data_IF_786033002655
#
_entry.id   IF_786033002655
#
_cell.length_a   1.000
_cell.length_b   1.000
_cell.length_c   1.000
_cell.angle_alpha   90.00
_cell.angle_beta   90.00
_cell.angle_gamma   90.00
#
_symmetry.space_group_name_H-M   'P 1'
#
loop_
_entity.id
_entity.type
_entity.pdbx_description
1 polymer ?
#
# COMPACT_ATOMS: atom_id res chain seq x y z
N UNK A 1 28.23 25.37 -42.78
CA UNK A 1 27.50 25.66 -41.72
C UNK A 1 26.26 24.59 -41.69
N UNK A 2 26.73 23.78 -40.27
CA UNK A 2 25.96 22.78 -40.05
C UNK A 2 24.71 23.31 -39.13
N UNK A 3 23.59 23.34 -38.92
CA UNK A 3 22.49 23.51 -38.32
C UNK A 3 22.27 22.54 -37.25
N UNK A 4 22.93 22.79 -36.44
CA UNK A 4 22.76 21.46 -35.29
C UNK A 4 20.83 21.81 -34.35
N UNK A 5 20.42 20.97 -34.37
CA UNK A 5 18.77 21.62 -33.94
C UNK A 5 19.08 21.28 -32.66
N UNK A 6 18.31 22.29 -31.54
CA UNK A 6 18.45 22.62 -30.24
C UNK A 6 17.93 20.88 -29.49
N UNK A 7 18.63 20.48 -28.84
CA UNK A 7 17.89 19.50 -28.20
C UNK A 7 16.56 19.87 -27.11
N UNK A 8 15.65 19.16 -27.99
CA UNK A 8 14.24 19.86 -26.02
C UNK A 8 13.93 18.54 -25.84
N UNK A 9 14.51 17.86 -24.51
CA UNK A 9 13.97 17.53 -22.97
C UNK A 9 14.72 17.67 -21.78
N UNK A 10 14.40 18.76 -21.08
CA UNK A 10 14.31 18.65 -19.67
C UNK A 10 13.24 17.42 -19.64
N UNK A 11 13.67 16.57 -18.94
CA UNK A 11 12.56 15.34 -18.53
C UNK A 11 11.45 15.97 -17.50
N UNK A 12 10.36 16.05 -18.44
CA UNK A 12 9.00 16.09 -18.18
C UNK A 12 8.45 15.15 -17.01
N UNK A 13 9.53 14.10 -16.55
CA UNK A 13 9.28 12.81 -15.93
C UNK A 13 9.40 13.56 -14.02
N UNK A 14 9.39 14.61 -13.44
CA UNK A 14 9.57 15.19 -11.89
C UNK A 14 8.28 15.45 -11.84
N UNK A 15 7.02 16.28 -12.78
CA UNK A 15 6.30 17.23 -12.13
C UNK A 15 5.12 16.42 -12.07
N UNK A 16 4.93 14.72 -11.28
CA UNK A 16 4.23 14.20 -10.75
C UNK A 16 4.23 14.27 -9.04
N UNK A 17 3.16 13.94 -8.64
CA UNK A 17 3.00 14.17 -7.42
C UNK A 17 3.25 12.80 -6.80
N UNK A 18 3.87 12.84 -5.35
CA UNK A 18 4.28 11.57 -4.76
C UNK A 18 3.90 11.73 -3.41
N UNK A 19 4.44 10.77 -2.57
CA UNK A 19 4.26 10.54 -1.22
C UNK A 19 5.13 10.07 -0.51
N UNK A 20 5.82 10.83 1.10
CA UNK A 20 6.52 10.17 2.15
C UNK A 20 5.43 8.95 2.81
N UNK A 21 5.68 8.34 2.43
CA UNK A 21 4.94 7.28 3.69
C UNK A 21 5.49 6.42 4.85
N UNK A 22 4.47 6.82 6.06
CA UNK A 22 5.36 6.03 6.81
C UNK A 22 4.03 4.65 7.48
N UNK A 23 4.30 3.44 7.79
CA UNK A 23 4.11 2.19 7.47
C UNK A 23 4.09 1.59 8.99
N UNK A 24 3.58 1.89 9.82
CA UNK A 24 4.10 0.71 11.43
C UNK A 24 3.17 -0.57 11.09
N UNK A 25 3.74 -1.59 11.50
CA UNK A 25 3.73 -3.07 11.30
C UNK A 25 2.54 -2.94 12.61
N UNK A 26 1.03 -3.73 12.59
CA UNK A 26 0.43 -3.92 13.25
C UNK A 26 1.06 -4.85 14.55
N UNK A 27 0.36 -4.16 15.81
CA UNK A 27 1.01 -4.34 17.26
C UNK A 27 2.65 -4.74 17.60
N UNK A 28 3.33 -4.06 16.71
CA UNK A 28 5.04 -3.70 16.96
C UNK A 28 5.44 -2.48 16.28
N UNK A 29 6.51 -2.72 17.30
CA UNK A 29 7.13 -0.76 17.20
C UNK A 29 7.94 -0.87 15.73
N UNK A 30 7.60 -1.73 14.86
CA UNK A 30 8.22 -2.14 13.77
C UNK A 30 7.70 -0.50 12.57
N UNK A 31 8.27 -0.63 12.06
CA UNK A 31 7.59 0.25 10.54
C UNK A 31 8.60 0.64 9.39
N UNK A 32 7.79 1.00 8.55
CA UNK A 32 8.67 1.57 6.98
C UNK A 32 8.43 3.02 6.90
N UNK A 33 9.81 3.40 6.51
CA UNK A 33 9.95 4.65 5.55
C UNK A 33 10.04 4.59 4.36
N UNK A 34 9.62 5.56 3.41
CA UNK A 34 9.48 5.30 1.79
C UNK A 34 8.65 6.03 1.41
N UNK A 35 9.44 6.18 0.15
CA UNK A 35 8.60 7.15 -1.20
C UNK A 35 7.67 6.25 -2.00
N UNK A 36 6.93 7.08 -3.16
CA UNK A 36 6.25 6.58 -4.03
C UNK A 36 4.90 7.56 -4.84
N UNK A 37 4.54 6.98 -6.02
CA UNK A 37 3.68 7.81 -6.60
C UNK A 37 2.63 7.26 -5.95
N UNK A 38 2.36 6.25 -5.31
CA UNK A 38 1.23 5.14 -5.58
C UNK A 38 2.15 4.67 -4.45
N UNK A 39 1.51 4.68 -3.12
CA UNK A 39 1.50 4.54 -1.39
C UNK A 39 0.85 3.34 -1.69
N UNK A 40 -0.23 2.74 -2.08
CA UNK A 40 -1.19 1.65 -2.14
C UNK A 40 -0.64 0.32 -2.74
N UNK A 41 -0.09 0.83 -4.23
CA UNK A 41 0.55 -0.44 -4.36
C UNK A 41 1.97 -0.41 -3.94
N UNK A 42 2.12 0.00 -3.28
CA UNK A 42 3.86 -0.22 -2.36
C UNK A 42 3.11 -1.07 -1.51
N UNK A 43 1.91 -0.88 -0.53
CA UNK A 43 1.68 -2.14 0.73
C UNK A 43 1.48 -3.02 -0.11
N UNK A 44 0.67 -3.30 -1.15
CA UNK A 44 0.40 -4.76 -1.55
C UNK A 44 1.75 -5.16 -2.05
N UNK A 45 2.77 -4.66 -2.36
CA UNK A 45 3.88 -5.37 -2.67
C UNK A 45 4.70 -5.41 -1.63
N UNK A 46 4.63 -5.05 -0.17
CA UNK A 46 5.52 -5.16 0.67
C UNK A 46 4.83 -6.47 1.42
N UNK A 47 3.38 -6.65 1.39
CA UNK A 47 2.68 -7.38 2.14
C UNK A 47 1.17 -7.88 1.11
N UNK A 48 0.79 -9.02 0.96
CA UNK A 48 -0.35 -9.17 0.13
C UNK A 48 -1.36 -8.51 1.33
N UNK A 49 -1.62 -8.97 2.44
CA UNK A 49 -2.45 -8.68 3.33
C UNK A 49 -1.96 -7.28 4.26
N UNK A 50 -1.63 -6.37 3.20
CA UNK A 50 -0.86 -4.79 3.97
C UNK A 50 -2.15 -4.65 4.94
N UNK A 51 -3.29 -4.58 4.97
CA UNK A 51 -4.57 -4.08 5.65
C UNK A 51 -4.76 -4.88 6.99
N UNK A 52 -3.76 -6.15 7.10
CA UNK A 52 -3.49 -6.67 8.65
C UNK A 52 -1.67 -6.91 8.89
N UNK A 53 -0.75 -6.85 7.82
CA UNK A 53 0.24 -6.29 8.56
C UNK A 53 0.39 -4.88 8.94
N UNK A 54 0.10 -4.01 8.29
CA UNK A 54 0.76 -2.30 8.69
C UNK A 54 -0.85 -1.95 9.65
N UNK A 55 -0.78 -1.22 10.27
CA UNK A 55 -1.47 -0.43 11.40
C UNK A 55 -1.96 0.76 10.33
N UNK A 56 -2.84 0.89 9.69
CA UNK A 56 -3.64 1.81 9.05
C UNK A 56 -4.39 3.02 9.47
N UNK A 57 -4.36 2.72 10.92
CA UNK A 57 -4.81 4.20 11.89
C UNK A 57 -3.26 4.72 12.33
N UNK A 58 -2.61 4.22 12.73
CA UNK A 58 -1.39 4.82 12.87
C UNK A 58 -0.59 5.41 11.80
N UNK A 59 -0.77 4.98 10.96
CA UNK A 59 -0.23 4.99 9.33
C UNK A 59 -0.29 6.62 8.59
N UNK A 60 0.66 6.99 7.97
CA UNK A 60 0.41 8.59 7.69
C UNK A 60 1.00 8.55 6.28
N UNK A 61 0.86 9.53 5.23
CA UNK A 61 1.52 10.09 3.81
C UNK A 61 1.98 10.98 4.11
N UNK A 62 2.69 11.82 3.23
CA UNK A 62 3.06 13.62 3.25
C UNK A 62 2.60 13.10 1.93
N UNK A 63 2.43 14.48 1.41
CA UNK A 63 2.13 14.82 -0.40
C UNK A 63 3.43 15.18 -0.70
N UNK A 64 3.75 15.62 -2.00
CA UNK A 64 4.78 16.40 -2.59
C UNK A 64 4.55 16.82 -4.09
N UNK A 65 5.09 17.31 -4.40
CA UNK A 65 4.69 17.86 -5.87
C UNK A 65 5.53 17.10 -6.85
N UNK A 66 6.47 16.56 -5.98
CA UNK A 66 7.73 16.15 -6.93
C UNK A 66 7.91 14.57 -6.66
N UNK A 67 8.38 13.73 -7.18
CA UNK A 67 9.41 12.69 -7.01
C UNK A 67 10.77 12.66 -6.24
N UNK A 68 11.36 13.90 -6.41
CA UNK A 68 12.61 14.55 -6.01
C UNK A 68 12.45 14.71 -5.04
N UNK A 69 11.21 16.04 -4.79
CA UNK A 69 10.83 16.07 -3.48
C UNK A 69 10.60 15.14 -2.40
N UNK A 70 9.78 14.03 -2.30
CA UNK A 70 9.56 12.94 -1.91
C UNK A 70 10.85 12.46 -1.70
N UNK A 71 11.59 11.81 -2.23
CA UNK A 71 12.99 11.73 -2.25
C UNK A 71 13.95 12.10 -1.23
N UNK A 72 13.69 13.21 -1.30
CA UNK A 72 14.89 14.24 -0.60
C UNK A 72 14.23 14.40 0.77
N UNK A 73 12.83 14.21 1.02
CA UNK A 73 12.60 14.44 2.24
C UNK A 73 12.31 13.04 2.93
N UNK A 74 12.26 11.98 2.19
CA UNK A 74 12.55 10.58 3.15
C UNK A 74 13.70 10.19 2.95
N UNK A 75 14.84 10.72 2.60
CA UNK A 75 16.30 10.34 2.67
C UNK A 75 16.96 11.41 4.09
N UNK A 76 15.97 13.01 4.10
CA UNK A 76 16.63 13.57 5.22
C UNK A 76 15.51 12.79 6.59
N UNK A 77 14.21 12.52 6.54
CA UNK A 77 13.96 11.55 7.77
C UNK A 77 14.54 10.57 8.16
N UNK A 78 14.97 9.47 6.58
CA UNK A 78 15.55 8.48 7.26
C UNK A 78 17.15 8.25 7.51
N UNK A 79 18.03 9.71 7.38
CA UNK A 79 19.40 10.00 8.11
C UNK A 79 19.07 10.14 10.03
N UNK A 80 17.97 11.11 10.22
CA UNK A 80 17.68 11.26 11.39
C UNK A 80 16.99 10.18 11.77
N UNK A 81 16.85 9.01 11.38
CA UNK A 81 16.35 8.01 12.22
C UNK A 81 17.61 6.67 12.43
N UNK A 82 18.77 6.71 11.77
CA UNK A 82 19.87 6.17 11.59
C UNK A 82 19.98 4.70 13.29
N UNK A 83 19.70 5.53 14.27
CA UNK A 83 20.07 4.76 15.32
C UNK A 83 18.97 4.06 15.85
N UNK A 84 17.62 3.89 15.24
CA UNK A 84 16.38 3.42 14.76
C UNK A 84 16.50 1.73 13.30
N UNK A 85 17.61 1.89 12.85
CA UNK A 85 17.59 1.05 11.44
C UNK A 85 17.41 -0.26 12.31
N UNK A 86 17.00 -0.73 11.76
CA UNK A 86 16.32 -2.54 11.82
C UNK A 86 16.69 -3.70 10.27
N UNK A 87 16.32 -4.35 10.65
CA UNK A 87 16.50 -5.27 9.41
C UNK A 87 14.55 -5.54 8.84
N UNK A 88 14.44 -5.92 7.81
CA UNK A 88 13.16 -6.13 7.38
C UNK A 88 12.38 -7.40 8.41
N UNK A 89 11.13 -7.33 8.39
CA UNK A 89 10.32 -8.60 8.75
C UNK A 89 10.66 -9.61 8.13
N UNK A 90 10.67 -10.86 8.60
CA UNK A 90 11.05 -12.01 7.85
C UNK A 90 9.99 -12.18 6.93
N UNK A 91 8.40 -11.72 6.91
CA UNK A 91 7.09 -12.07 6.35
C UNK A 91 7.24 -10.80 5.29
N UNK A 92 8.17 -9.90 5.09
CA UNK A 92 8.36 -9.11 3.81
C UNK A 92 9.03 -9.69 2.56
N UNK A 93 8.92 -9.87 1.92
CA UNK A 93 9.47 -10.67 0.67
C UNK A 93 10.33 -9.96 0.47
N UNK A 94 11.96 -10.24 -0.04
CA UNK A 94 13.48 -9.71 -0.90
C UNK A 94 12.88 -9.49 -1.70
N UNK A 95 12.45 -9.70 -2.67
CA UNK A 95 11.95 -8.85 -3.88
C UNK A 95 10.84 -8.00 -4.03
N UNK A 96 10.66 -7.45 -2.84
CA UNK A 96 9.48 -6.41 -2.67
C UNK A 96 10.26 -4.95 -3.08
N UNK A 97 11.52 -5.31 -2.76
CA UNK A 97 12.06 -3.93 -2.63
C UNK A 97 11.84 -3.01 -1.88
N UNK A 98 12.88 -3.61 -1.10
CA UNK A 98 12.24 -2.64 0.81
C UNK A 98 13.41 -4.00 1.65
N UNK A 99 14.17 -4.13 1.35
CA UNK A 99 15.17 -4.58 2.11
C UNK A 99 15.48 -3.57 3.63
N UNK A 100 15.41 -1.86 3.16
CA UNK A 100 16.18 -1.12 3.50
C UNK A 100 15.01 0.12 4.01
N UNK A 101 15.33 1.20 4.72
CA UNK A 101 14.87 1.56 5.90
C UNK A 101 13.29 1.15 6.53
N UNK A 102 14.20 0.51 7.12
CA UNK A 102 12.96 -0.16 9.03
C UNK A 102 13.50 0.35 9.33
N UNK A 103 13.01 0.26 10.80
CA UNK A 103 12.88 1.03 11.71
C UNK A 103 12.32 0.70 13.02
N UNK A 104 12.92 0.64 14.70
CA UNK A 104 12.17 0.28 15.48
C UNK A 104 12.33 1.76 16.25
N UNK A 105 11.18 1.70 17.11
CA UNK A 105 11.24 2.92 17.87
C UNK A 105 10.96 4.05 17.52
N UNK A 106 10.80 3.96 16.53
CA UNK A 106 11.11 5.65 15.65
C UNK A 106 9.63 6.03 15.12
N UNK A 107 8.71 5.77 15.72
CA UNK A 107 7.16 5.94 15.47
C UNK A 107 7.04 7.66 15.93
N UNK A 108 7.49 7.90 16.78
CA UNK A 108 6.94 9.47 17.56
C UNK A 108 7.74 10.03 16.88
N UNK A 109 9.11 9.61 16.89
CA UNK A 109 10.35 10.95 15.85
C UNK A 109 9.15 11.29 14.28
N UNK A 110 8.74 10.40 13.83
CA UNK A 110 8.38 10.38 12.54
C UNK A 110 6.93 10.88 12.79
N UNK A 111 6.04 10.80 13.37
CA UNK A 111 4.82 11.67 13.37
C UNK A 111 5.49 12.92 14.17
N UNK A 112 5.82 13.45 15.32
CA UNK A 112 6.30 14.98 15.17
C UNK A 112 7.09 15.89 13.92
N UNK A 113 7.83 15.12 12.95
CA UNK A 113 8.42 15.09 11.91
C UNK A 113 7.49 15.62 11.01
N UNK A 114 6.10 14.87 10.91
CA UNK A 114 5.24 14.94 10.01
C UNK A 114 4.32 15.90 9.99
N UNK A 115 4.13 16.25 11.74
CA UNK A 115 3.34 17.49 11.98
C UNK A 115 4.30 18.83 12.07
N UNK A 116 5.77 18.87 12.01
CA UNK A 116 5.90 20.01 11.95
C UNK A 116 6.10 20.37 10.10
N UNK A 117 6.15 19.32 9.15
CA UNK A 117 6.17 19.78 8.10
C UNK A 117 4.37 19.57 7.30
N UNK A 118 3.33 19.33 8.29
CA UNK A 118 2.22 19.65 7.86
C UNK A 118 1.94 21.31 8.38
N UNK A 119 2.70 21.83 8.74
CA UNK A 119 2.91 23.23 9.85
C UNK A 119 3.66 24.20 8.53
N UNK A 120 4.58 23.37 7.86
CA UNK A 120 5.08 23.64 6.55
C UNK A 120 4.57 24.09 5.32
N UNK A 121 3.28 23.23 5.54
CA UNK A 121 2.33 23.28 4.23
C UNK A 121 2.15 22.00 3.73
N UNK A 122 2.97 20.90 3.75
CA UNK A 122 2.83 19.21 2.82
C UNK A 122 1.36 18.98 3.61
N UNK A 123 0.79 18.67 2.68
CA UNK A 123 -0.26 17.85 3.13
C UNK A 123 -0.38 16.55 3.86
N UNK A 124 -1.08 16.34 4.91
CA UNK A 124 -0.66 15.21 5.64
C UNK A 124 -2.00 14.29 5.54
N UNK A 125 -1.87 12.97 4.93
CA UNK A 125 -2.76 12.51 5.18
C UNK A 125 -2.89 11.07 6.28
N UNK A 126 -3.55 11.98 7.53
CA UNK A 126 -3.14 10.71 8.81
C UNK A 126 -4.82 11.01 9.60
N UNK A 127 -5.42 9.67 9.82
CA UNK A 127 -4.69 8.34 9.46
C UNK A 127 -4.62 7.99 8.11
N UNK A 128 -3.87 7.24 7.35
CA UNK A 128 -3.78 6.89 6.24
C UNK A 128 -5.42 5.93 5.91
N UNK A 129 -5.84 5.43 5.91
CA UNK A 129 -7.44 4.53 5.80
C UNK A 129 -8.25 5.69 5.15
N UNK A 130 -8.42 6.68 5.09
CA UNK A 130 -9.18 7.61 3.95
C UNK A 130 -9.06 8.12 3.39
N UNK A 131 -7.16 7.69 2.70
CA UNK A 131 -6.97 7.91 1.74
C UNK A 131 -6.55 6.55 0.59
N UNK A 132 -6.22 5.61 1.94
CA UNK A 132 -6.59 3.85 1.30
C UNK A 132 -7.69 3.71 0.37
N UNK A 133 -8.74 4.35 1.30
CA UNK A 133 -10.45 3.85 0.83
C UNK A 133 -10.93 4.43 -0.70
N UNK A 134 -10.20 5.83 -0.53
CA UNK A 134 -10.22 6.31 -1.74
C UNK A 134 -9.38 5.91 -2.80
N UNK A 135 -8.54 5.39 -3.24
CA UNK A 135 -7.49 4.79 -4.07
C UNK A 135 -8.49 3.62 -4.41
N UNK A 136 -8.85 2.65 -3.58
CA UNK A 136 -9.47 1.34 -3.90
C UNK A 136 -10.93 1.51 -4.49
N UNK A 137 -11.54 2.40 -3.90
CA UNK A 137 -12.97 2.83 -4.80
C UNK A 137 -12.76 3.44 -6.19
N UNK A 138 -11.09 4.47 -6.04
CA UNK A 138 -11.37 4.46 -7.69
C UNK A 138 -10.54 3.47 -8.28
N UNK A 139 -10.21 2.01 -7.86
CA UNK A 139 -10.12 1.00 -8.92
C UNK A 139 -10.93 -0.02 -8.55
N UNK A 140 -12.14 -0.11 -8.21
CA UNK A 140 -13.16 -0.92 -7.68
C UNK A 140 -14.55 -1.28 -9.03
N UNK A 141 -13.84 -0.12 -10.42
CA UNK A 141 -14.59 -0.91 -11.57
C UNK A 141 -13.63 -2.51 -12.03
N UNK A 142 -12.39 -2.45 -11.67
CA UNK A 142 -11.07 -3.24 -12.21
C UNK A 142 -11.61 -4.63 -11.43
N UNK A 143 -12.34 -4.27 -9.82
CA UNK A 143 -12.68 -5.99 -9.31
C UNK A 143 -13.02 -7.28 -10.12
N UNK A 144 -13.71 -6.83 -11.22
CA UNK A 144 -14.38 -7.63 -12.12
C UNK A 144 -13.55 -8.37 -13.24
N UNK A 145 -12.34 -7.90 -13.47
CA UNK A 145 -10.97 -8.27 -14.05
C UNK A 145 -10.36 -9.17 -13.21
N UNK A 146 -10.00 -8.61 -11.88
CA UNK A 146 -9.45 -9.66 -10.83
C UNK A 146 -9.96 -11.02 -10.74
N UNK A 147 -11.57 -11.19 -10.61
CA UNK A 147 -12.47 -11.89 -10.34
C UNK A 147 -12.30 -12.65 -11.47
N UNK A 148 -11.86 -12.45 -13.05
CA UNK A 148 -11.40 -13.37 -14.10
C UNK A 148 -10.42 -14.37 -14.28
N UNK A 149 -9.50 -13.81 -13.17
CA UNK A 149 -8.37 -14.71 -12.84
C UNK A 149 -8.50 -15.89 -12.49
N UNK A 150 -9.96 -16.54 -11.87
CA UNK A 150 -10.47 -17.91 -11.51
C UNK A 150 -10.89 -18.62 -12.31
N UNK A 151 -10.72 -19.66 -12.52
CA UNK A 151 -11.28 -20.21 -13.58
C UNK A 151 -13.11 -20.99 -12.92
N UNK A 152 -14.52 -21.37 -13.88
CA UNK A 152 -15.20 -21.19 -13.35
C UNK A 152 -15.29 -22.71 -12.68
N UNK A 153 -14.07 -23.22 -12.35
CA UNK A 153 -13.97 -24.55 -11.57
C UNK A 153 -13.35 -23.96 -10.08
N UNK A 154 -12.21 -23.16 -10.09
CA UNK A 154 -11.77 -22.69 -8.93
C UNK A 154 -12.78 -21.97 -8.42
N UNK A 155 -14.50 -21.31 -8.90
CA UNK A 155 -15.17 -20.79 -8.23
C UNK A 155 -16.32 -21.65 -7.57
N UNK A 156 -16.51 -22.79 -8.14
CA UNK A 156 -17.27 -24.08 -7.87
C UNK A 156 -16.44 -25.01 -6.62
N UNK A 157 -14.96 -24.77 -6.51
CA UNK A 157 -14.77 -25.14 -5.46
C UNK A 157 -14.69 -24.35 -4.11
N UNK A 158 -15.74 -24.81 -3.55
CA UNK A 158 -16.44 -24.44 -1.99
C UNK A 158 -15.21 -25.31 -1.18
N UNK A 159 -13.61 -24.99 -0.17
CA UNK A 159 -13.01 -25.89 0.15
C UNK A 159 -12.50 -25.05 0.91
N UNK A 160 -12.06 -25.39 2.27
CA UNK A 160 -10.97 -24.75 2.81
C UNK A 160 -10.14 -23.95 2.70
N UNK A 161 -9.61 -22.81 3.57
CA UNK A 161 -8.52 -21.88 3.10
C UNK A 161 -7.03 -22.84 2.76
N UNK A 162 -7.35 -24.13 3.52
CA UNK A 162 -5.50 -24.70 3.29
C UNK A 162 -5.47 -25.60 2.12
N UNK A 163 -6.70 -25.38 1.31
CA UNK A 163 -6.57 -26.32 0.02
C UNK A 163 -6.62 -25.34 -1.11
N UNK A 164 -6.65 -23.81 -0.86
CA UNK A 164 -6.83 -23.00 -2.02
C UNK A 164 -5.61 -22.71 -3.03
N UNK A 165 -6.01 -22.89 -4.39
CA UNK A 165 -4.80 -22.42 -5.44
C UNK A 165 -4.31 -20.94 -5.14
N UNK A 166 -3.03 -20.70 -5.56
CA UNK A 166 -2.24 -19.43 -5.61
C UNK A 166 -2.91 -18.29 -5.73
N UNK A 167 -4.03 -18.64 -7.09
CA UNK A 167 -4.39 -17.50 -7.47
C UNK A 167 -5.85 -17.07 -6.61
N UNK A 168 -6.65 -18.01 -6.34
CA UNK A 168 -7.56 -18.03 -5.10
C UNK A 168 -7.33 -17.12 -3.66
N UNK A 169 -6.24 -17.83 -3.05
CA UNK A 169 -5.53 -16.88 -2.37
C UNK A 169 -5.64 -15.53 -2.69
N UNK A 170 -4.84 -15.21 -3.73
CA UNK A 170 -4.31 -13.65 -4.49
C UNK A 170 -5.58 -13.22 -4.12
N UNK A 171 -6.81 -13.39 -5.08
CA UNK A 171 -8.03 -12.67 -5.18
C UNK A 171 -8.71 -12.56 -3.74
N UNK A 172 -8.85 -13.34 -3.15
CA UNK A 172 -9.19 -13.69 -1.60
C UNK A 172 -8.30 -12.08 -0.85
N UNK A 173 -7.03 -12.03 -0.71
CA UNK A 173 -6.34 -11.30 -0.41
C UNK A 173 -6.52 -9.80 -0.96
N UNK A 174 -7.03 -9.89 -2.01
CA UNK A 174 -7.47 -8.16 -2.71
C UNK A 174 -8.76 -8.00 -1.63
N UNK A 175 -9.68 -9.18 -2.28
CA UNK A 175 -11.44 -8.76 -1.89
C UNK A 175 -11.18 -8.54 -0.38
N UNK A 176 -10.40 -9.15 0.39
CA UNK A 176 -10.76 -8.62 1.80
C UNK A 176 -9.84 -7.29 1.89
N UNK A 177 -8.96 -6.85 1.24
CA UNK A 177 -8.46 -5.42 0.99
C UNK A 177 -9.54 -4.54 1.16
N UNK A 178 -10.36 -4.47 0.53
CA UNK A 178 -11.81 -3.80 -0.13
C UNK A 178 -13.24 -4.12 1.37
N UNK A 179 -12.74 -5.19 1.91
CA UNK A 179 -13.56 -5.62 3.16
C UNK A 179 -13.00 -4.74 4.62
N UNK A 180 -11.93 -5.01 4.20
CA UNK A 180 -10.77 -4.31 5.65
C UNK A 180 -11.32 -2.76 5.52
N UNK A 181 -11.31 -2.25 4.42
CA UNK A 181 -12.05 -0.85 4.34
C UNK A 181 -13.06 -0.31 4.37
N UNK A 182 -14.20 -1.52 4.76
CA UNK A 182 -15.79 -1.09 4.68
C UNK A 182 -16.27 -0.79 3.19
N UNK A 183 -16.01 -1.24 2.11
CA UNK A 183 -16.17 -1.29 1.02
C UNK A 183 -17.37 -2.36 0.51
N UNK A 184 -18.47 -1.90 0.22
CA UNK A 184 -19.42 -3.12 -0.15
C UNK A 184 -19.00 -3.42 -1.54
N UNK A 185 -18.31 -5.05 -1.42
CA UNK A 185 -18.04 -5.46 -2.63
C UNK A 185 -20.03 -5.79 -3.49
N UNK A 186 -21.04 -6.26 -2.75
CA UNK A 186 -22.12 -6.20 -3.05
C UNK A 186 -22.53 -5.42 -4.36
N UNK A 187 -21.97 -4.79 -4.25
CA UNK A 187 -22.12 -3.51 -5.37
C UNK A 187 -21.59 -3.31 -6.81
N UNK A 188 -20.70 -4.30 -6.28
CA UNK A 188 -18.99 -4.41 -7.70
C UNK A 188 -19.09 -5.97 -8.35
N UNK A 189 -19.79 -6.82 -7.30
CA UNK A 189 -19.17 -8.11 -7.77
C UNK A 189 -20.68 -8.80 -7.70
N UNK A 190 -20.38 -10.04 -8.83
CA UNK A 190 -21.83 -10.79 -8.73
C UNK A 190 -22.07 -11.63 -7.60
N UNK A 191 -23.05 -12.38 -7.53
CA UNK A 191 -23.34 -12.73 -6.00
C UNK A 191 -22.88 -14.38 -5.72
N UNK A 192 -22.33 -15.39 -7.29
CA UNK A 192 -21.48 -16.29 -6.42
C UNK A 192 -20.01 -16.40 -6.50
N UNK A 193 -19.41 -14.93 -6.63
CA UNK A 193 -18.50 -14.41 -6.06
C UNK A 193 -18.15 -13.81 -4.62
N UNK A 194 -19.18 -13.37 -4.49
CA UNK A 194 -19.61 -12.99 -3.20
C UNK A 194 -19.26 -14.42 -2.17
N UNK A 195 -20.05 -15.15 -2.49
CA UNK A 195 -20.17 -16.55 -1.57
C UNK A 195 -19.03 -17.16 -1.78
N UNK A 196 -18.40 -17.35 -2.92
CA UNK A 196 -16.78 -18.14 -2.60
C UNK A 196 -16.11 -17.06 -1.81
N UNK A 197 -16.24 -16.05 -1.65
CA UNK A 197 -15.11 -15.46 -1.24
C UNK A 197 -15.47 -15.43 0.23
N UNK A 198 -16.97 -15.65 0.63
CA UNK A 198 -16.96 -15.57 2.29
C UNK A 198 -16.76 -16.93 2.45
N UNK A 199 -16.87 -17.95 1.73
CA UNK A 199 -16.21 -19.15 2.23
C UNK A 199 -14.99 -19.36 2.29
N UNK A 200 -14.46 -18.71 1.28
CA UNK A 200 -12.42 -18.79 1.03
C UNK A 200 -11.75 -17.85 1.94
N UNK A 201 -12.77 -16.68 2.37
CA UNK A 201 -11.56 -16.00 2.89
C UNK A 201 -11.50 -16.08 4.97
N UNK A 202 -10.10 -16.15 4.84
CA UNK A 202 -9.56 -16.31 6.60
C UNK A 202 -9.82 -15.50 7.58
N UNK A 203 -10.89 -14.38 7.27
CA UNK A 203 -11.59 -13.76 7.98
C UNK A 203 -13.29 -14.24 8.11
N UNK A 204 -13.35 -15.32 9.22
CA UNK A 204 -14.47 -16.12 9.24
C UNK A 204 -15.91 -14.66 8.73
N UNK A 205 -17.22 -15.53 8.47
CA UNK A 205 -18.05 -14.52 8.35
C UNK A 205 -18.33 -13.54 9.81
N UNK A 206 -18.60 -12.09 9.07
CA UNK A 206 -18.84 -11.15 10.39
C UNK A 206 -20.39 -11.77 10.78
N UNK A 207 -20.44 -11.70 11.54
CA UNK A 207 -21.85 -12.21 12.03
C UNK A 207 -22.51 -10.69 12.48
#
# INVERSE_FOLDING_TARGET
>A
MEHEPPYPFASTSSVARAFVYVLPCAGEDWLKLGFSRDPLARMQTLHARFFEFFDIELAFALETDTVREARALETRLGRALRVHAAPAPLTVPSAAGGATEWYRGAYASLAASAESLQQQGFPLHRPLRGWIRQRLVAGAELLYAWTALLDPLELAARGAASRASAAQRRVADVLDAYRAEDIDLAHWLPAPVLAWHDAASLRGPRR
#
